data_IF_729219619743
#
_entry.id   IF_729219619743
#
_cell.length_a   1.000
_cell.length_b   1.000
_cell.length_c   1.000
_cell.angle_alpha   90.00
_cell.angle_beta   90.00
_cell.angle_gamma   90.00
#
_symmetry.space_group_name_H-M   'P 1'
#
loop_
_entity.id
_entity.type
_entity.pdbx_description
1 polymer ?
#
# COMPACT_ATOMS: atom_id res chain seq x y z
N UNK A 1 -19.47 13.29 0.40
CA UNK A 1 -18.95 12.02 0.63
C UNK A 1 -17.60 11.67 -0.13
N UNK A 2 -16.04 11.82 0.06
CA UNK A 2 -15.46 11.18 -1.01
C UNK A 2 -15.01 9.58 -0.18
N UNK A 3 -15.10 8.89 -1.42
CA UNK A 3 -14.96 7.45 -0.97
C UNK A 3 -13.62 6.97 -2.08
N UNK A 4 -13.00 6.28 -1.41
CA UNK A 4 -11.96 5.66 -2.07
C UNK A 4 -11.56 4.74 -1.85
N UNK A 5 -10.59 3.48 -2.75
CA UNK A 5 -10.00 2.15 -2.05
C UNK A 5 -8.59 2.29 -1.54
N UNK A 6 -8.37 1.93 -0.22
CA UNK A 6 -6.79 1.94 -0.23
C UNK A 6 -6.27 0.41 -0.08
N UNK A 7 -5.13 0.07 -0.92
CA UNK A 7 -5.11 -0.89 -1.71
C UNK A 7 -3.54 -1.50 -0.87
N UNK A 8 -3.16 -2.58 -1.08
CA UNK A 8 -1.77 -3.01 -0.67
C UNK A 8 -1.57 -4.74 -0.83
N UNK A 9 -0.72 -5.00 -1.81
CA UNK A 9 -0.03 -6.80 -2.27
C UNK A 9 1.41 -6.76 -1.41
N UNK A 10 0.73 -7.86 -0.89
CA UNK A 10 2.49 -8.85 -0.51
C UNK A 10 2.87 -9.72 -1.85
N UNK A 11 4.10 -9.84 -1.86
CA UNK A 11 4.27 -10.29 -3.14
C UNK A 11 5.59 -11.31 -3.27
N UNK A 12 5.74 -12.53 -3.92
CA UNK A 12 6.54 -13.52 -4.59
C UNK A 12 7.49 -13.06 -5.77
N UNK A 13 8.43 -13.22 -5.84
CA UNK A 13 9.46 -12.95 -7.39
C UNK A 13 10.08 -12.35 -7.24
N UNK A 14 10.72 -11.16 -8.43
CA UNK A 14 11.38 -10.75 -8.62
C UNK A 14 10.88 -9.07 -8.53
N UNK A 15 11.50 -8.12 -7.54
CA UNK A 15 10.55 -6.89 -7.79
C UNK A 15 10.13 -5.79 -9.23
N UNK A 16 10.61 -6.27 -10.24
CA UNK A 16 10.51 -5.96 -11.35
C UNK A 16 9.53 -6.78 -12.03
N UNK A 17 9.00 -7.95 -11.55
CA UNK A 17 8.13 -8.69 -12.12
C UNK A 17 7.31 -9.39 -10.80
N UNK A 18 6.61 -8.38 -9.88
CA UNK A 18 6.16 -9.12 -8.41
C UNK A 18 5.07 -9.74 -8.77
N UNK A 19 4.39 -11.04 -7.96
CA UNK A 19 3.27 -11.46 -8.31
C UNK A 19 2.41 -11.72 -7.07
N UNK A 20 1.65 -11.31 -6.64
CA UNK A 20 0.78 -10.87 -5.17
C UNK A 20 -0.09 -12.14 -5.01
N UNK A 21 0.34 -12.65 -3.59
CA UNK A 21 0.13 -13.36 -3.05
C UNK A 21 -0.91 -13.60 -1.93
N UNK A 22 -0.79 -12.30 -1.32
CA UNK A 22 -1.85 -11.50 -0.75
C UNK A 22 -2.35 -10.01 -0.88
N UNK A 23 -3.52 -9.77 -1.20
CA UNK A 23 -4.14 -8.53 -1.49
C UNK A 23 -4.66 -8.03 -0.26
N UNK A 24 -4.39 -7.25 0.43
CA UNK A 24 -5.72 -6.57 0.96
C UNK A 24 -6.60 -5.05 0.46
N UNK A 25 -7.45 -4.88 0.87
CA UNK A 25 -8.09 -3.38 0.71
C UNK A 25 -9.28 -2.58 1.58
N UNK A 26 -9.41 -1.81 1.83
CA UNK A 26 -10.33 -0.66 2.27
C UNK A 26 -10.93 -0.05 1.42
N UNK A 27 -12.66 0.11 1.89
CA UNK A 27 -12.74 1.10 0.85
C UNK A 27 -13.32 2.29 2.47
N UNK A 28 -13.13 3.51 2.12
CA UNK A 28 -13.33 4.48 3.25
C UNK A 28 -13.73 5.75 2.87
N UNK A 29 -14.32 6.30 3.69
CA UNK A 29 -14.94 8.11 3.28
C UNK A 29 -13.41 9.01 4.03
N UNK A 30 -13.02 9.34 3.35
CA UNK A 30 -11.55 10.21 3.64
C UNK A 30 -11.84 11.49 4.45
N UNK A 31 -13.26 12.16 4.18
CA UNK A 31 -13.52 13.30 5.28
C UNK A 31 -13.81 12.28 6.82
N UNK A 32 -14.64 11.52 6.94
CA UNK A 32 -15.08 10.94 7.84
C UNK A 32 -14.21 10.31 9.01
N UNK A 33 -13.66 9.18 7.92
CA UNK A 33 -12.40 8.11 8.50
C UNK A 33 -13.04 7.00 8.53
N UNK A 34 -14.28 7.11 8.00
CA UNK A 34 -15.85 5.74 8.28
C UNK A 34 -15.22 4.64 7.62
N UNK A 35 -14.64 3.38 8.00
CA UNK A 35 -14.43 2.42 7.15
C UNK A 35 -16.15 2.07 6.87
N UNK A 36 -15.83 1.49 5.32
CA UNK A 36 -17.25 0.94 4.84
C UNK A 36 -16.90 -0.57 4.37
N UNK A 37 -15.89 -1.00 3.74
CA UNK A 37 -15.35 -2.49 4.10
C UNK A 37 -13.76 -2.88 4.18
N UNK A 38 -13.53 -3.81 4.41
CA UNK A 38 -12.11 -4.50 4.58
C UNK A 38 -12.10 -5.52 4.17
N UNK A 39 -11.00 -6.20 3.40
CA UNK A 39 -11.14 -7.21 2.52
C UNK A 39 -9.73 -7.59 2.71
N UNK A 40 -9.40 -9.46 2.98
CA UNK A 40 -8.31 -9.81 2.87
C UNK A 40 -8.06 -11.14 2.04
N UNK A 41 -7.42 -10.91 1.12
CA UNK A 41 -6.98 -12.17 0.30
C UNK A 41 -5.84 -12.91 0.04
N UNK A 42 -5.74 -13.86 0.02
CA UNK A 42 -4.88 -14.87 -0.47
C UNK A 42 -4.98 -15.33 -1.72
N UNK A 43 -4.02 -15.30 -2.93
CA UNK A 43 -3.84 -15.30 -3.81
C UNK A 43 -3.65 -17.01 -4.26
N UNK A 44 -4.68 -17.63 -4.41
CA UNK A 44 -4.41 -19.26 -4.70
C UNK A 44 -3.53 -19.84 -5.37
N UNK A 45 -3.24 -19.18 -6.72
CA UNK A 45 -2.00 -19.31 -7.39
C UNK A 45 -0.51 -19.22 -6.83
N UNK A 46 -0.52 -17.71 -6.77
CA UNK A 46 0.62 -17.94 -5.85
C UNK A 46 1.27 -18.17 -5.04
N UNK A 47 0.53 -18.30 -4.29
CA UNK A 47 0.94 -18.72 -2.84
C UNK A 47 0.60 -20.76 -2.81
N UNK A 48 0.11 -21.32 -3.49
CA UNK A 48 -0.06 -22.51 -3.31
C UNK A 48 1.51 -23.34 -4.32
N UNK A 49 2.06 -22.23 -5.31
CA UNK A 49 3.87 -22.37 -5.63
C UNK A 49 4.94 -22.13 -4.95
N UNK A 50 5.07 -23.45 -3.90
CA UNK A 50 5.67 -23.39 -3.55
C UNK A 50 7.13 -22.51 -4.24
N UNK A 51 7.52 -22.81 -5.24
CA UNK A 51 8.51 -22.24 -5.64
C UNK A 51 8.65 -21.05 -5.99
N UNK A 52 7.83 -20.06 -6.19
CA UNK A 52 7.18 -18.95 -6.27
C UNK A 52 7.41 -18.49 -5.00
N UNK A 53 7.04 -19.07 -3.76
CA UNK A 53 6.46 -18.43 -2.55
C UNK A 53 8.30 -18.87 -1.59
N UNK A 54 9.31 -19.53 -2.17
CA UNK A 54 10.63 -19.40 -1.67
C UNK A 54 11.33 -18.10 -1.94
N UNK A 55 10.97 -17.27 -3.02
CA UNK A 55 11.45 -16.12 -3.26
C UNK A 55 10.60 -14.66 -2.53
N UNK A 56 9.45 -14.81 -1.31
CA UNK A 56 8.70 -14.26 -1.17
C UNK A 56 9.82 -13.52 -0.18
N UNK A 57 9.51 -12.25 -0.02
CA UNK A 57 10.19 -11.29 0.14
C UNK A 57 9.79 -11.35 2.17
N UNK A 58 8.68 -11.40 2.44
CA UNK A 58 8.16 -12.20 4.26
C UNK A 58 7.57 -13.58 4.10
N UNK A 59 8.69 -14.53 3.33
CA UNK A 59 8.24 -16.26 3.34
C UNK A 59 7.91 -16.80 5.14
N UNK A 60 8.75 -15.77 5.90
CA UNK A 60 8.40 -15.89 7.52
C UNK A 60 7.12 -15.95 8.12
N UNK A 61 6.42 -14.80 7.08
CA UNK A 61 4.92 -15.12 7.80
C UNK A 61 3.94 -16.29 7.45
N UNK A 62 4.66 -16.97 6.20
CA UNK A 62 3.52 -18.01 6.17
C UNK A 62 2.91 -18.89 6.90
N UNK A 63 3.38 -19.25 8.16
CA UNK A 63 2.63 -19.89 8.76
C UNK A 63 1.16 -19.61 9.52
N UNK A 64 1.39 -17.92 9.57
CA UNK A 64 0.53 -16.74 9.75
C UNK A 64 -0.46 -16.96 8.97
N UNK A 65 0.02 -16.83 7.54
CA UNK A 65 -1.09 -16.70 6.64
C UNK A 65 -2.09 -18.31 7.15
N UNK A 66 -1.52 -19.51 6.49
CA UNK A 66 -2.44 -20.82 7.12
C UNK A 66 -2.87 -20.57 8.54
N UNK A 67 -2.94 -20.26 9.83
CA UNK A 67 -3.51 -19.75 10.76
C UNK A 67 -4.76 -19.00 10.24
N UNK A 68 -4.53 -17.61 9.80
CA UNK A 68 -5.71 -16.51 8.84
C UNK A 68 -6.37 -17.68 8.57
N UNK A 69 -6.06 -18.22 7.54
CA UNK A 69 -7.18 -19.17 6.73
C UNK A 69 -8.13 -19.73 7.34
N UNK A 70 -7.34 -20.76 8.69
CA UNK A 70 -7.68 -21.76 9.28
C UNK A 70 -9.21 -21.03 10.63
N UNK A 71 -8.70 -19.50 10.50
CA UNK A 71 -9.33 -18.78 11.85
C UNK A 71 -10.75 -18.13 10.81
N UNK A 72 -10.67 -18.30 9.26
CA UNK A 72 -11.43 -17.61 8.43
C UNK A 72 -11.23 -15.65 8.86
N UNK A 73 -10.10 -15.32 8.92
CA UNK A 73 -9.37 -13.82 8.96
C UNK A 73 -9.34 -13.36 7.61
N UNK A 74 -8.99 -14.60 6.67
CA UNK A 74 -8.62 -14.23 5.15
C UNK A 74 -9.12 -15.22 4.61
N UNK A 75 -9.37 -15.07 3.13
CA UNK A 75 -9.87 -15.88 2.00
C UNK A 75 -9.36 -16.08 1.42
N UNK A 76 -9.00 -17.46 0.76
CA UNK A 76 -8.03 -17.95 -0.52
C UNK A 76 -9.10 -18.25 -1.60
N UNK A 77 -8.85 -17.29 -2.19
CA UNK A 77 -9.19 -17.15 -3.97
C UNK A 77 -8.52 -16.90 -5.11
N UNK A 78 -9.20 -17.44 -6.13
CA UNK A 78 -8.06 -17.33 -7.48
C UNK A 78 -8.24 -15.75 -8.04
N UNK A 79 -6.91 -15.72 -8.16
CA UNK A 79 -7.05 -14.23 -8.94
C UNK A 79 -8.04 -13.13 -9.51
N UNK A 80 -8.55 -14.08 -10.48
CA UNK A 80 -9.84 -13.95 -11.02
C UNK A 80 -11.29 -13.64 -10.48
N UNK A 81 -11.58 -14.59 -9.52
CA UNK A 81 -12.37 -13.66 -8.15
C UNK A 81 -12.08 -13.10 -7.55
N UNK A 82 -10.82 -12.67 -7.24
CA UNK A 82 -10.50 -11.38 -6.48
C UNK A 82 -11.08 -10.29 -7.12
N UNK A 83 -10.39 -10.24 -8.25
CA UNK A 83 -10.65 -9.28 -9.43
C UNK A 83 -12.63 -8.67 -9.41
N UNK A 84 -12.66 -9.96 -9.95
CA UNK A 84 -14.56 -9.50 -9.47
C UNK A 84 -14.84 -9.37 -8.44
N UNK A 85 -14.65 -9.65 -7.40
CA UNK A 85 -15.11 -8.97 -6.10
C UNK A 85 -14.88 -7.49 -5.71
N UNK A 86 -13.53 -7.34 -6.28
CA UNK A 86 -13.21 -6.03 -6.22
C UNK A 86 -14.28 -5.23 -7.39
N UNK A 87 -14.39 -5.32 -8.35
CA UNK A 87 -15.39 -4.87 -9.46
C UNK A 87 -16.60 -4.45 -9.12
N UNK A 88 -16.99 -5.64 -8.05
CA UNK A 88 -18.70 -5.83 -7.66
C UNK A 88 -18.59 -4.43 -6.22
N UNK A 89 -17.55 -4.45 -5.49
CA UNK A 89 -17.89 -3.74 -4.41
C UNK A 89 -17.12 -2.32 -4.98
N UNK A 90 -16.42 -2.06 -5.77
CA UNK A 90 -16.39 -0.88 -6.70
C UNK A 90 -17.68 -0.33 -6.46
N UNK A 91 -18.33 -1.23 -8.10
CA UNK A 91 -19.84 -0.72 -8.45
C UNK A 91 -20.70 -0.59 -7.29
N UNK A 92 -20.37 -1.24 -5.87
CA UNK A 92 -21.73 -1.61 -4.44
C UNK A 92 -21.60 -0.16 -4.30
N UNK A 93 -20.25 0.68 -3.58
CA UNK A 93 -19.68 1.79 -3.44
C UNK A 93 -19.47 2.97 -4.03
N UNK A 94 -19.41 2.67 -5.55
CA UNK A 94 -19.40 4.24 -6.30
C UNK A 94 -17.76 4.58 -6.42
N UNK A 95 -16.82 2.95 -6.10
CA UNK A 95 -15.72 3.57 -6.35
C UNK A 95 -14.65 4.19 -7.06
N UNK A 96 -14.07 4.93 -7.71
CA UNK A 96 -13.53 5.48 -8.73
C UNK A 96 -12.16 5.82 -8.60
N UNK A 97 -11.69 6.09 -6.99
CA UNK A 97 -10.10 6.20 -7.12
C UNK A 97 -9.77 5.19 -6.49
N UNK A 98 -8.55 4.54 -6.53
CA UNK A 98 -7.65 3.53 -5.58
C UNK A 98 -6.41 4.50 -5.46
N UNK A 99 -6.15 3.88 -4.28
CA UNK A 99 -4.36 4.07 -3.31
C UNK A 99 -3.82 3.39 -2.91
N UNK A 100 -2.37 3.46 -2.81
CA UNK A 100 -1.46 2.67 -2.19
C UNK A 100 -0.24 3.69 -2.08
N UNK A 101 0.88 3.15 -0.45
CA UNK A 101 1.42 3.36 -0.71
C UNK A 101 2.64 2.83 -1.44
N UNK A 102 3.15 3.63 -2.79
CA UNK A 102 3.98 3.30 -3.45
C UNK A 102 2.96 2.20 -4.91
N UNK A 103 1.79 3.69 -5.07
CA UNK A 103 0.51 2.66 -6.01
C UNK A 103 1.54 1.85 -7.33
N UNK A 104 2.55 2.77 -8.01
CA UNK A 104 3.38 2.09 -8.86
C UNK A 104 3.51 0.82 -9.10
N UNK A 105 3.91 -0.15 -7.29
CA UNK A 105 4.11 -1.39 -7.53
C UNK A 105 3.40 -1.88 -7.15
N UNK A 106 1.80 -1.98 -6.68
CA UNK A 106 0.90 -2.46 -6.77
C UNK A 106 0.26 -2.98 -7.44
N UNK A 107 -0.05 -1.66 -8.62
CA UNK A 107 -0.84 -1.52 -10.27
C UNK A 107 -0.03 -3.10 -10.69
N UNK A 108 1.52 -3.02 -10.75
CA UNK A 108 2.12 -3.84 -11.06
C UNK A 108 1.95 -5.15 -11.18
N UNK A 109 1.84 -5.55 -9.40
CA UNK A 109 1.87 -6.81 -8.97
C UNK A 109 0.23 -6.94 -9.31
N UNK A 110 -0.75 -6.54 -9.07
CA UNK A 110 -2.21 -7.34 -9.62
C UNK A 110 -2.33 -7.41 -10.96
N UNK A 111 -1.75 -6.58 -12.15
CA UNK A 111 -1.52 -6.89 -13.01
C UNK A 111 -0.80 -8.25 -13.47
N UNK A 112 0.11 -8.49 -13.46
CA UNK A 112 1.42 -9.26 -13.11
C UNK A 112 0.63 -10.31 -13.00
N UNK A 113 -0.56 -10.55 -11.61
CA UNK A 113 -0.98 -11.51 -11.10
C UNK A 113 -2.05 -12.02 -11.87
N UNK A 114 -2.69 -11.42 -12.90
CA UNK A 114 -3.97 -11.37 -14.01
C UNK A 114 -3.16 -12.32 -15.12
N UNK A 115 -2.27 -11.56 -15.53
CA UNK A 115 -1.01 -11.96 -16.92
C UNK A 115 -0.33 -13.33 -16.51
N UNK A 116 -0.09 -13.45 -15.55
CA UNK A 116 0.35 -15.14 -15.27
C UNK A 116 -0.20 -15.83 -14.98
N UNK A 117 -1.39 -15.91 -14.49
CA UNK A 117 -2.75 -17.09 -14.19
C UNK A 117 -3.80 -16.71 -15.34
N UNK A 118 -3.42 -15.67 -16.32
CA UNK A 118 -4.93 -15.99 -17.53
C UNK A 118 -4.43 -15.61 -18.55
N UNK A 119 -5.13 -16.56 -20.11
CA UNK A 119 -4.53 -15.89 -21.34
C UNK A 119 -5.12 -14.85 -21.60
N UNK A 120 -6.03 -13.94 -20.58
CA UNK A 120 -6.47 -13.21 -21.15
C UNK A 120 -5.89 -11.38 -21.42
N UNK A 121 -5.98 -11.33 -23.29
CA UNK A 121 -5.77 -10.41 -23.36
C UNK A 121 -5.97 -8.83 -22.71
N UNK A 122 -7.11 -8.66 -21.27
CA UNK A 122 -7.35 -8.11 -20.34
C UNK A 122 -6.52 -8.44 -19.75
N UNK A 123 -5.50 -7.74 -19.52
CA UNK A 123 -4.35 -7.61 -17.99
C UNK A 123 -4.70 -6.75 -17.11
N UNK A 124 -5.50 -6.33 -16.94
CA UNK A 124 -6.20 -5.25 -15.94
C UNK A 124 -6.65 -5.76 -14.82
N UNK A 125 -6.28 -5.46 -13.41
CA UNK A 125 -6.76 -5.75 -12.19
C UNK A 125 -8.12 -4.87 -12.19
N UNK A 126 -7.97 -3.12 -12.10
CA UNK A 126 -8.74 -2.76 -11.82
C UNK A 126 -10.06 -2.49 -12.97
N UNK A 127 -11.34 -2.02 -12.75
CA UNK A 127 -11.94 -1.60 -13.37
C UNK A 127 -11.91 -0.27 -14.36
N UNK A 128 -12.23 -0.35 -15.13
CA UNK A 128 -11.88 0.52 -17.12
C UNK A 128 -12.26 2.01 -16.26
N UNK A 129 -11.76 3.04 -16.13
CA UNK A 129 -11.86 4.29 -15.52
C UNK A 129 -11.59 4.19 -14.20
N UNK A 130 -10.94 3.62 -13.57
CA UNK A 130 -10.45 3.61 -12.08
C UNK A 130 -9.31 4.60 -12.33
N UNK A 131 -9.45 6.01 -11.55
CA UNK A 131 -7.92 6.98 -11.29
C UNK A 131 -7.18 6.24 -9.76
N UNK A 132 -6.22 6.04 -10.39
CA UNK A 132 -4.96 5.37 -9.14
C UNK A 132 -4.22 6.72 -9.15
N UNK A 133 -3.93 6.86 -7.47
CA UNK A 133 -3.26 7.81 -7.16
C UNK A 133 -2.14 7.48 -5.40
N UNK A 134 -1.66 7.83 -5.60
CA UNK A 134 0.00 7.80 -4.75
C UNK A 134 0.21 8.02 -3.54
N UNK A 135 -0.20 7.53 -2.41
CA UNK A 135 -0.48 7.73 -0.67
C UNK A 135 1.27 8.47 -0.51
N UNK A 136 2.20 7.35 -0.97
CA UNK A 136 3.62 8.06 -0.59
C UNK A 136 4.14 9.53 -1.03
N UNK A 137 4.19 9.58 -2.41
CA UNK A 137 3.96 10.77 -2.96
C UNK A 137 3.07 12.08 -2.62
N UNK A 138 1.79 11.61 -1.96
CA UNK A 138 0.48 12.66 -1.42
C UNK A 138 1.66 13.18 -0.18
N UNK A 139 1.96 11.95 0.68
CA UNK A 139 2.91 12.44 2.00
C UNK A 139 3.98 13.05 2.02
N UNK A 140 4.54 12.43 0.72
CA UNK A 140 6.34 13.14 0.56
C UNK A 140 6.20 14.73 -0.28
N UNK A 141 4.61 14.92 -0.30
CA UNK A 141 4.71 16.30 -1.35
C UNK A 141 3.78 17.30 0.16
N UNK A 142 3.26 16.53 1.01
CA UNK A 142 2.85 17.50 1.91
C UNK A 142 3.33 17.17 3.29
N UNK A 143 2.90 16.91 4.45
CA UNK A 143 3.28 16.60 5.91
C UNK A 143 5.03 15.90 5.90
N UNK A 144 5.74 15.00 5.06
CA UNK A 144 6.75 14.58 5.24
C UNK A 144 8.11 15.26 4.59
N UNK A 145 7.60 16.19 4.13
CA UNK A 145 8.79 17.61 3.57
C UNK A 145 9.14 18.76 4.78
N UNK A 146 7.90 18.79 6.05
CA UNK A 146 8.00 19.74 6.76
C UNK A 146 9.34 19.68 7.72
N UNK A 147 9.51 20.77 8.01
CA UNK A 147 10.42 21.08 9.29
C UNK A 147 10.13 20.25 10.47
N UNK A 148 8.93 19.81 11.29
CA UNK A 148 8.98 18.80 12.36
C UNK A 148 9.13 17.67 11.42
N UNK A 149 8.72 17.39 10.44
CA UNK A 149 9.13 15.83 9.97
C UNK A 149 10.46 15.49 9.83
N UNK A 150 11.45 16.12 9.47
CA UNK A 150 12.68 15.92 8.90
C UNK A 150 13.31 16.38 10.08
N UNK A 151 13.30 17.29 10.88
CA UNK A 151 13.96 17.58 13.12
C UNK A 151 13.70 16.13 13.28
N UNK A 152 12.45 15.38 13.46
CA UNK A 152 12.17 14.60 14.17
C UNK A 152 13.01 13.32 13.21
N UNK A 153 13.06 13.26 12.45
CA UNK A 153 13.46 11.98 11.66
C UNK A 153 14.87 11.71 12.04
N UNK A 154 15.87 13.02 11.94
CA UNK A 154 17.21 13.26 12.30
C UNK A 154 17.56 12.40 13.88
N UNK A 155 16.28 13.65 14.61
CA UNK A 155 16.81 13.40 16.09
C UNK A 155 16.47 11.77 16.48
N UNK A 156 15.43 11.13 15.64
CA UNK A 156 15.26 9.84 16.31
C UNK A 156 16.22 8.57 15.40
N UNK A 157 16.99 9.15 14.49
CA UNK A 157 18.02 8.07 13.71
C UNK A 157 17.02 7.58 12.40
N UNK A 158 16.04 8.13 12.29
CA UNK A 158 14.72 7.63 10.72
C UNK A 158 16.03 7.93 9.54
N UNK A 159 17.25 8.10 9.03
CA UNK A 159 17.80 7.99 7.96
C UNK A 159 18.06 6.75 7.41
N UNK A 160 18.73 6.56 6.25
CA UNK A 160 19.14 5.56 5.43
C UNK A 160 20.78 5.68 5.78
N UNK A 161 21.69 4.34 5.24
CA UNK A 161 23.04 4.87 5.20
C UNK A 161 23.72 5.57 4.35
N UNK A 162 22.86 6.21 3.59
CA UNK A 162 23.45 7.35 2.74
C UNK A 162 22.89 8.84 3.34
N UNK A 163 22.69 8.59 4.45
CA UNK A 163 21.90 9.41 5.21
C UNK A 163 20.85 10.17 4.77
N UNK A 164 19.73 9.80 3.70
CA UNK A 164 18.33 10.25 3.34
C UNK A 164 17.55 10.16 4.57
N UNK A 165 16.84 10.68 4.60
CA UNK A 165 15.89 10.77 5.25
C UNK A 165 14.78 9.89 4.96
N UNK A 166 14.28 8.27 5.69
CA UNK A 166 13.23 7.83 5.72
C UNK A 166 11.65 7.91 5.41
N UNK A 167 11.23 7.67 4.10
CA UNK A 167 9.74 8.10 4.14
C UNK A 167 8.89 6.78 4.04
N UNK A 168 9.41 5.61 4.20
CA UNK A 168 8.48 4.36 4.21
C UNK A 168 7.45 4.70 5.43
N UNK A 169 6.23 3.59 4.90
CA UNK A 169 4.82 3.73 5.64
C UNK A 169 5.02 3.83 6.97
N UNK A 170 6.15 2.83 7.55
CA UNK A 170 6.11 2.56 8.91
C UNK A 170 6.92 3.53 9.19
N UNK A 171 8.16 4.31 8.94
CA UNK A 171 8.37 5.30 9.60
C UNK A 171 7.24 6.73 9.71
N UNK A 172 6.67 6.92 8.62
CA UNK A 172 5.13 7.80 8.35
C UNK A 172 4.46 7.76 9.36
N UNK A 173 4.06 6.60 10.00
CA UNK A 173 2.99 6.08 10.71
C UNK A 173 3.68 5.78 12.03
N UNK A 174 4.69 6.04 12.39
CA UNK A 174 5.63 6.13 13.96
C UNK A 174 5.47 7.34 13.96
N UNK A 175 5.66 8.40 12.90
CA UNK A 175 5.92 9.86 13.68
C UNK A 175 3.82 10.52 13.59
N UNK A 176 3.18 9.93 13.06
CA UNK A 176 1.85 10.32 13.32
C UNK A 176 1.07 10.10 14.03
N UNK A 177 1.42 8.51 15.13
CA UNK A 177 0.98 7.97 16.19
C UNK A 177 1.73 8.66 17.23
N UNK A 178 2.76 8.76 16.98
CA UNK A 178 4.46 8.80 18.49
C UNK A 178 4.59 7.58 18.78
N UNK A 179 4.24 6.89 18.30
CA UNK A 179 5.13 5.14 18.95
C UNK A 179 5.90 5.10 18.28
N UNK A 180 7.37 5.27 18.69
CA UNK A 180 8.83 4.89 17.89
C UNK A 180 8.77 3.28 17.97
N UNK A 181 8.52 2.22 19.04
CA UNK A 181 8.22 0.68 18.83
C UNK A 181 7.51 0.24 18.48
N UNK A 182 6.58 1.04 17.14
CA UNK A 182 5.63 0.17 16.43
C UNK A 182 6.60 -0.49 15.06
N UNK A 183 5.78 -1.86 15.07
CA UNK A 183 6.84 -2.64 14.14
C UNK A 183 5.83 -2.61 12.98
N UNK A 184 5.64 -2.21 11.64
CA UNK A 184 4.64 -3.02 10.35
C UNK A 184 4.41 -4.65 10.42
N UNK A 185 3.18 -4.76 10.38
CA UNK A 185 2.87 -6.50 10.10
C UNK A 185 3.43 -6.82 9.08
N UNK A 186 3.51 -6.14 8.30
CA UNK A 186 3.81 -6.94 6.90
C UNK A 186 3.02 -7.79 6.07
N UNK A 187 1.70 -7.60 6.28
CA UNK A 187 0.62 -8.85 5.32
C UNK A 187 -0.32 -7.36 4.84
N UNK A 188 -1.02 -7.70 3.57
CA UNK A 188 -2.15 -6.50 3.16
C UNK A 188 -2.56 -5.84 3.87
N UNK A 189 -3.84 -6.61 4.35
CA UNK A 189 -4.94 -6.12 5.19
C UNK A 189 -4.16 -4.67 6.39
N UNK A 190 -3.47 -4.90 7.17
CA UNK A 190 -2.57 -4.72 8.37
C UNK A 190 -1.88 -3.26 7.46
N UNK A 191 -1.06 -3.31 6.84
CA UNK A 191 -0.76 -2.40 5.86
C UNK A 191 -1.46 -1.23 5.26
N UNK A 192 -2.49 -1.95 4.87
CA UNK A 192 -3.57 -0.61 4.18
C UNK A 192 -4.37 0.15 5.31
N UNK A 193 -4.38 -0.99 6.21
CA UNK A 193 -4.62 -0.42 7.91
C UNK A 193 -3.84 1.65 8.33
N UNK A 194 -2.42 0.97 8.55
CA UNK A 194 -1.40 2.56 7.97
C UNK A 194 -1.69 2.97 7.71
N UNK A 195 -1.64 2.54 5.93
CA UNK A 195 -1.48 3.59 4.77
C UNK A 195 -2.47 4.47 4.82
N UNK A 196 -3.96 3.98 5.28
CA UNK A 196 -5.28 4.69 5.76
C UNK A 196 -5.15 5.84 6.48
N UNK A 197 -4.23 5.36 7.73
CA UNK A 197 -3.91 6.72 8.49
C UNK A 197 -3.26 7.51 7.92
N UNK A 198 -2.30 7.38 7.10
CA UNK A 198 -1.15 8.47 6.66
C UNK A 198 -2.07 9.39 5.54
N UNK A 199 -2.81 8.36 4.75
CA UNK A 199 -3.85 9.22 4.02
C UNK A 199 -4.48 10.04 4.40
N UNK A 200 -5.56 10.06 5.68
CA UNK A 200 -6.13 10.60 6.41
C UNK A 200 -5.23 11.84 7.35
N UNK A 201 -4.14 11.65 7.50
CA UNK A 201 -3.13 12.49 8.11
C UNK A 201 -2.87 13.78 6.79
N UNK A 202 -2.85 13.09 5.43
CA UNK A 202 -2.52 14.08 4.29
C UNK A 202 -3.61 14.87 4.53
N UNK A 203 -4.98 14.68 4.23
CA UNK A 203 -6.16 15.14 4.05
C UNK A 203 -6.14 16.14 5.75
N UNK A 204 -6.33 15.89 6.83
CA UNK A 204 -6.04 16.76 7.62
C UNK A 204 -4.74 18.21 7.94
N UNK A 205 -4.11 17.07 6.85
CA UNK A 205 -2.89 18.60 7.16
C UNK A 205 -2.78 20.23 6.47
N UNK A 206 -3.85 20.26 6.14
CA UNK A 206 -4.55 20.92 4.75
C UNK A 206 -2.96 21.65 4.10
N UNK A 207 -2.00 20.56 4.12
CA UNK A 207 -1.25 21.16 2.97
C UNK A 207 -0.92 20.55 1.29
N UNK A 208 -0.94 21.49 0.83
CA UNK A 208 -1.64 21.22 -1.14
C UNK A 208 -0.36 19.39 -1.16
N UNK A 209 -0.89 18.35 -1.50
CA UNK A 209 -0.44 17.13 -1.64
C UNK A 209 -0.39 16.88 -3.28
N UNK A 210 0.23 15.97 -3.73
CA UNK A 210 0.39 15.64 -5.10
C UNK A 210 0.55 14.24 -5.06
N UNK A 211 -0.83 13.69 -5.25
CA UNK A 211 -1.27 11.76 -5.76
C UNK A 211 -0.91 11.93 -6.97
N UNK A 212 -0.47 12.26 -7.68
CA UNK A 212 -0.02 11.80 -9.24
C UNK A 212 1.32 10.15 -8.64
N UNK A 213 0.59 9.43 -9.44
CA UNK A 213 1.50 7.88 -9.49
C UNK A 213 3.30 8.32 -10.07
N UNK A 214 4.48 8.52 -9.21
CA UNK A 214 5.75 8.95 -9.56
C UNK A 214 6.33 7.90 -8.76
N UNK A 215 7.36 7.80 -9.55
CA UNK A 215 9.12 7.26 -9.28
C UNK A 215 9.99 7.95 -8.05
N UNK A 216 10.29 7.30 -7.14
CA UNK A 216 10.91 8.02 -5.90
C UNK A 216 10.28 9.12 -5.78
N UNK A 217 9.04 9.21 -4.61
CA UNK A 217 8.76 10.83 -4.12
C UNK A 217 9.79 11.12 -2.86
N UNK A 218 10.39 10.27 -2.43
CA UNK A 218 11.61 10.80 -1.49
C UNK A 218 12.37 11.56 -1.71
N UNK A 219 12.19 11.91 -2.61
CA UNK A 219 13.40 12.92 -3.66
C UNK A 219 12.63 14.13 -2.70
N UNK A 220 11.73 14.37 -3.30
CA UNK A 220 10.98 15.87 -2.58
C UNK A 220 11.33 16.26 -1.34
N UNK A 221 11.52 14.82 -0.43
CA UNK A 221 12.02 15.39 0.75
C UNK A 221 13.55 16.07 1.08
N UNK A 222 14.27 14.89 0.65
CA UNK A 222 15.94 15.04 0.70
C UNK A 222 16.12 16.96 0.04
N UNK A 223 15.18 17.27 -1.16
CA UNK A 223 15.43 18.35 -2.17
C UNK A 223 15.05 19.62 -0.75
N UNK A 224 13.89 18.93 -0.16
CA UNK A 224 13.31 20.01 0.89
C UNK A 224 14.12 20.58 2.04
N UNK A 225 15.25 19.39 3.05
CA UNK A 225 15.89 19.22 3.62
C UNK A 225 17.14 19.81 3.08
N UNK A 226 17.87 20.05 1.99
CA UNK A 226 18.94 20.30 1.14
C UNK A 226 18.95 21.97 1.63
N UNK A 227 17.74 22.45 1.45
CA UNK A 227 17.34 23.74 0.94
C UNK A 227 17.53 24.68 2.13
N UNK A 228 17.14 24.24 3.39
CA UNK A 228 17.02 24.50 4.55
C UNK A 228 18.36 24.22 5.67
N UNK A 229 19.30 23.56 4.79
CA UNK A 229 20.45 23.42 5.27
C UNK A 229 20.15 22.41 6.71
N UNK A 230 19.32 21.34 6.94
CA UNK A 230 19.26 20.78 7.97
C UNK A 230 19.45 18.98 7.80
#
# INVERSE_FOLDING_TARGET
MILVCVIDTETANFVNQPLPYDIGYRIINVITGEVLLERSFIVNETFMDKELMKGAYYAKKIPQYWEDLKAGKREMKRITTIKKIVADDFKKYGITKVGAYNMGFDKRAVNNGIRYNTYSFYRWFFPYGTELFDIWNGACSSFLRSKHYIKWALKNGFVSDKGNILTNAEVAYKYITKDLDFEEEHTGLEDVRIETEILMKIFRSKMKADFSVKGCPWRIVQDYRKRFEM
#
